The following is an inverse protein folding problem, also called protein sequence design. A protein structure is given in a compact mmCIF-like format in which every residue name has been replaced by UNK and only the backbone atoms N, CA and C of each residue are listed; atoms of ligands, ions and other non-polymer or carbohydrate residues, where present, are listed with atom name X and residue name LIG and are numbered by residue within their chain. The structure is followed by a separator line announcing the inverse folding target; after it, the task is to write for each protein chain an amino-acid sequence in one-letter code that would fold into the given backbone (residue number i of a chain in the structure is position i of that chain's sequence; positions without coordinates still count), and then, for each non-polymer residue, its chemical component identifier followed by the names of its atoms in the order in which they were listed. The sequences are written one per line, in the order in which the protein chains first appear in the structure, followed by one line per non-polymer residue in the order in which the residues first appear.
data_IF_166615139530
#
_entry.id   IF_166615139530
#
_cell.length_a   1.000
_cell.length_b   1.000
_cell.length_c   1.000
_cell.angle_alpha   90.00
_cell.angle_beta   90.00
_cell.angle_gamma   90.00
#
_symmetry.space_group_name_H-M   'P 1'
#
loop_
_entity.id
_entity.type
_entity.pdbx_description
1 polymer ?
#
# COMPACT_ATOMS: atom_id res chain seq x y z
N UNK A 1 12.08 9.96 -18.67
CA UNK A 1 10.91 10.06 -17.61
C UNK A 1 11.68 10.39 -16.08
N UNK A 2 10.60 11.21 -15.23
CA UNK A 2 11.29 10.86 -13.84
C UNK A 2 11.50 9.98 -12.92
N UNK A 3 12.40 9.66 -12.28
CA UNK A 3 12.73 8.00 -11.41
C UNK A 3 11.01 7.79 -10.77
N UNK A 4 10.03 8.79 -9.90
CA UNK A 4 9.08 8.88 -9.63
C UNK A 4 7.97 8.43 -10.29
N UNK A 5 7.78 8.71 -11.61
CA UNK A 5 7.09 8.22 -12.60
C UNK A 5 6.99 7.27 -13.24
N UNK A 6 8.22 6.60 -13.08
CA UNK A 6 8.68 5.44 -13.46
C UNK A 6 8.20 4.23 -12.60
N UNK A 7 8.36 4.54 -10.89
CA UNK A 7 7.96 3.95 -9.77
C UNK A 7 5.75 4.08 -9.49
N UNK A 8 5.64 5.23 -10.03
CA UNK A 8 4.32 4.99 -10.31
C UNK A 8 3.79 4.24 -11.11
N UNK A 9 4.12 4.15 -12.39
CA UNK A 9 3.71 3.65 -13.46
C UNK A 9 3.92 2.03 -13.05
N UNK A 10 5.01 1.46 -12.05
CA UNK A 10 5.11 0.18 -11.70
C UNK A 10 4.05 -0.03 -11.05
N UNK A 11 3.83 0.90 -9.83
CA UNK A 11 3.15 0.25 -8.94
C UNK A 11 1.78 0.41 -9.55
N UNK A 12 0.95 1.07 -10.39
CA UNK A 12 -0.26 1.09 -11.31
C UNK A 12 -0.84 -0.22 -11.84
N UNK A 13 0.37 -1.38 -12.12
CA UNK A 13 -0.01 -2.63 -12.64
C UNK A 13 -0.42 -3.30 -11.29
N UNK A 14 -0.35 -3.27 -10.25
CA UNK A 14 -0.30 -3.51 -9.10
C UNK A 14 -1.77 -3.68 -8.49
N UNK A 15 -2.60 -2.78 -8.47
CA UNK A 15 -4.12 -1.67 -8.62
C UNK A 15 -5.60 -2.02 -9.14
N UNK A 16 -6.45 -2.17 -9.15
CA UNK A 16 -7.48 -2.06 -9.83
C UNK A 16 -7.70 -1.04 -10.44
N UNK A 17 -9.00 -0.47 -11.33
CA UNK A 17 -9.40 0.87 -11.75
C UNK A 17 -9.80 1.61 -10.54
N UNK A 18 -10.73 0.58 -9.65
CA UNK A 18 -11.43 0.81 -8.76
C UNK A 18 -10.31 2.05 -7.78
N UNK A 19 -9.28 1.41 -7.19
CA UNK A 19 -8.04 1.85 -6.53
C UNK A 19 -7.59 2.69 -6.90
N UNK A 20 -7.89 2.70 -8.30
CA UNK A 20 -7.08 4.15 -9.25
C UNK A 20 -8.25 5.54 -9.20
N UNK A 21 -9.23 5.47 -8.80
CA UNK A 21 -10.31 6.07 -8.74
C UNK A 21 -10.47 6.72 -7.29
N UNK A 22 -10.01 5.50 -6.30
CA UNK A 22 -10.02 5.72 -5.03
C UNK A 22 -8.72 7.07 -4.46
N UNK A 23 -7.60 6.55 -5.26
CA UNK A 23 -6.75 7.40 -5.04
C UNK A 23 -6.55 8.59 -5.65
N UNK A 24 -7.20 9.01 -6.95
CA UNK A 24 -7.32 9.99 -7.65
C UNK A 24 -8.44 10.80 -6.72
N UNK A 25 -9.35 10.67 -6.33
CA UNK A 25 -10.21 11.45 -5.18
C UNK A 25 -10.09 11.56 -3.72
N UNK A 26 -8.98 10.81 -3.18
CA UNK A 26 -8.33 11.14 -2.02
C UNK A 26 -7.11 11.95 -2.58
N UNK A 27 -6.45 12.19 -3.17
CA UNK A 27 -5.22 12.82 -3.44
C UNK A 27 -6.08 14.47 -3.94
N UNK A 28 -6.91 14.34 -4.61
CA UNK A 28 -7.66 15.40 -4.84
C UNK A 28 -8.82 16.24 -4.13
N UNK A 29 -8.92 15.57 -2.77
CA UNK A 29 -9.39 16.48 -1.50
C UNK A 29 -8.42 16.55 -0.45
N UNK A 30 -7.09 15.97 -0.93
CA UNK A 30 -5.86 16.63 0.48
C UNK A 30 -5.07 17.45 -0.33
N UNK A 31 -4.77 17.60 -1.33
CA UNK A 31 -3.64 18.76 -2.22
C UNK A 31 -4.70 19.93 -3.30
N UNK A 32 -6.37 19.63 -3.32
CA UNK A 32 -7.16 20.49 -3.95
C UNK A 32 -7.14 20.82 -5.59
N UNK A 33 -5.76 19.29 -6.17
CA UNK A 33 -5.83 19.32 -7.49
C UNK A 33 -5.94 17.79 -8.22
N UNK A 34 -6.72 18.56 -9.23
CA UNK A 34 -7.65 17.29 -10.16
C UNK A 34 -5.37 16.98 -10.81
N UNK A 35 -5.51 15.31 -10.38
CA UNK A 35 -5.06 14.52 -11.21
C UNK A 35 -5.00 13.46 -11.94
N UNK A 36 -4.41 13.24 -13.16
CA UNK A 36 -4.60 11.61 -14.51
C UNK A 36 -3.41 11.05 -13.86
N UNK A 37 -3.87 9.51 -14.16
CA UNK A 37 -2.48 8.89 -13.99
C UNK A 37 -2.09 8.00 -15.43
N UNK A 38 -2.53 8.69 -15.89
CA UNK A 38 -1.93 8.61 -18.02
C UNK A 38 -0.30 8.89 -17.51
N UNK A 39 0.89 8.74 -18.62
CA UNK A 39 1.87 8.86 -18.23
C UNK A 39 2.09 10.76 -19.26
N UNK A 40 1.08 11.12 -19.62
CA UNK A 40 1.39 12.27 -20.30
C UNK A 40 1.03 13.74 -18.97
N UNK A 41 0.08 13.11 -18.02
CA UNK A 41 -0.35 14.01 -16.42
C UNK A 41 0.57 13.52 -15.70
N UNK A 42 1.23 12.38 -15.42
CA UNK A 42 2.28 12.10 -14.36
C UNK A 42 3.45 13.49 -14.98
N UNK A 43 3.96 13.63 -15.94
CA UNK A 43 4.78 13.93 -17.13
C UNK A 43 4.68 15.60 -16.68
N UNK A 44 3.08 16.16 -16.88
CA UNK A 44 3.08 17.61 -16.15
C UNK A 44 2.83 17.92 -15.00
N UNK A 45 2.76 17.11 -14.48
CA UNK A 45 3.15 17.36 -12.44
C UNK A 45 4.41 17.86 -11.87
N UNK A 46 3.99 19.10 -11.01
CA UNK A 46 5.39 19.03 -9.95
C UNK A 46 5.85 17.91 -9.28
N UNK A 47 7.28 18.02 -8.71
CA UNK A 47 8.09 17.03 -8.19
C UNK A 47 7.29 16.83 -6.40
N UNK A 48 7.30 18.04 -6.14
CA UNK A 48 6.77 17.92 -4.74
C UNK A 48 5.15 17.30 -4.75
N UNK A 49 4.70 17.09 -6.09
CA UNK A 49 2.88 16.47 -5.92
C UNK A 49 3.25 14.48 -6.51
N UNK A 50 4.11 14.50 -7.16
CA UNK A 50 4.61 13.03 -7.40
C UNK A 50 4.71 12.34 -6.15
N UNK A 51 5.76 13.00 -5.34
CA UNK A 51 6.19 11.79 -4.01
C UNK A 51 5.35 11.91 -3.50
N UNK A 52 4.44 12.14 -2.74
CA UNK A 52 2.98 11.64 -2.00
C UNK A 52 2.17 10.91 -3.13
N UNK A 53 2.02 11.20 -4.24
CA UNK A 53 1.43 9.95 -4.76
C UNK A 53 1.50 8.82 -5.31
N UNK A 54 3.02 8.86 -5.34
CA UNK A 54 3.90 7.44 -4.95
C UNK A 54 3.54 6.98 -3.69
N UNK A 55 3.81 7.67 -2.58
CA UNK A 55 3.99 7.30 -1.57
C UNK A 55 2.35 6.47 -0.89
N UNK A 56 0.94 7.43 -1.21
CA UNK A 56 -0.07 7.12 -1.18
C UNK A 56 -0.30 5.52 -2.05
N UNK A 57 0.05 5.56 -3.22
CA UNK A 57 -0.05 4.38 -3.87
C UNK A 57 0.67 3.32 -3.69
N UNK A 58 1.79 3.61 -3.13
CA UNK A 58 2.44 2.60 -2.74
C UNK A 58 2.10 2.20 -0.99
N UNK A 59 1.34 2.54 -0.25
CA UNK A 59 0.71 2.56 0.57
C UNK A 59 -0.38 1.41 0.91
N UNK A 60 -1.23 2.09 -0.22
CA UNK A 60 -2.01 1.00 -0.78
C UNK A 60 -1.98 -0.44 -1.30
N UNK A 61 -0.77 -0.67 -1.97
CA UNK A 61 0.02 -1.95 -2.79
C UNK A 61 0.23 -2.85 -1.04
N UNK A 62 1.06 -1.78 -0.22
CA UNK A 62 1.48 -2.17 0.54
C UNK A 62 0.28 -3.00 1.69
N UNK A 63 -0.56 -2.21 1.97
CA UNK A 63 -1.73 -2.72 2.73
C UNK A 63 -2.51 -3.62 2.19
N UNK A 64 -2.94 -3.32 0.54
CA UNK A 64 -4.00 -5.19 0.59
C UNK A 64 -2.84 -6.63 0.17
N UNK A 65 -1.40 -6.29 0.08
CA UNK A 65 -0.82 -7.67 0.23
C UNK A 65 0.32 -8.06 1.70
N UNK A 66 0.08 -6.94 2.69
CA UNK A 66 0.67 -7.56 3.77
C UNK A 66 -0.44 -7.17 5.15
N UNK A 67 -1.51 -6.59 4.58
CA UNK A 67 -2.42 -6.45 5.79
C UNK A 67 -3.90 -7.80 5.90
N UNK A 68 -3.39 -8.86 6.78
CA UNK A 68 -4.86 -9.97 6.64
C UNK A 68 -6.04 -9.33 7.01
N UNK A 69 -6.68 -9.64 6.16
CA UNK A 69 -8.32 -9.33 6.05
C UNK A 69 -8.39 -9.01 7.62
N UNK A 70 -8.89 -7.98 7.90
CA UNK A 70 -9.07 -7.92 9.86
C UNK A 70 -9.99 -8.62 9.98
N UNK A 71 -10.97 -8.97 8.88
CA UNK A 71 -12.41 -10.04 9.19
C UNK A 71 -11.30 -11.32 9.40
N UNK A 72 -10.72 -12.01 8.43
CA UNK A 72 -9.70 -13.02 8.19
C UNK A 72 -9.64 -13.32 10.04
N UNK A 73 -8.46 -12.16 10.50
CA UNK A 73 -7.90 -12.53 11.40
C UNK A 73 -8.35 -12.08 12.99
N UNK A 74 -9.79 -11.57 12.55
CA UNK A 74 -10.87 -11.60 13.82
C UNK A 74 -11.64 -12.47 13.57
N UNK A 75 -12.24 -13.52 12.74
CA UNK A 75 -12.57 -14.84 12.79
C UNK A 75 -11.73 -16.16 13.57
N UNK A 76 -10.59 -15.70 12.32
CA UNK A 76 -9.49 -16.70 13.38
C UNK A 76 -9.40 -16.25 14.90
N UNK A 77 -9.62 -15.26 15.30
CA UNK A 77 -9.34 -15.05 17.01
C UNK A 77 -11.09 -15.11 17.53
N UNK A 78 -11.72 -15.32 16.61
CA UNK A 78 -13.23 -15.53 17.02
C UNK A 78 -13.09 -17.41 17.22
N UNK A 79 -12.62 -18.13 16.12
CA UNK A 79 -12.71 -19.61 16.14
C UNK A 79 -11.22 -19.78 16.58
N UNK A 80 -10.42 -19.43 17.70
CA UNK A 80 -9.67 -19.94 18.48
C UNK A 80 -8.44 -20.43 17.78
N UNK A 81 -8.09 -20.69 16.91
CA UNK A 81 -7.49 -21.67 15.81
C UNK A 81 -6.36 -20.26 15.92
N UNK A 82 -5.99 -19.94 16.99
CA UNK A 82 -4.61 -18.90 16.66
C UNK A 82 -3.40 -20.14 17.31
N UNK A 83 -2.45 -20.18 17.03
CA UNK A 83 -1.29 -21.61 17.18
C UNK A 83 -0.52 -20.37 18.51
N UNK A 84 -1.38 -21.16 19.31
CA UNK A 84 -0.55 -21.05 21.05
C UNK A 84 0.95 -21.24 20.69
N UNK A 85 1.18 -21.10 20.24
CA UNK A 85 2.86 -20.49 20.03
C UNK A 85 3.35 -19.74 18.79
N UNK A 86 2.98 -18.36 19.19
CA UNK A 86 4.48 -17.34 18.16
C UNK A 86 5.46 -17.45 19.27
N UNK A 87 6.31 -18.52 19.25
CA UNK A 87 7.60 -18.17 20.24
C UNK A 87 8.39 -17.06 19.44
N UNK A 88 8.03 -16.04 20.18
CA UNK A 88 9.09 -14.95 19.56
C UNK A 88 10.35 -15.34 19.98
N UNK A 89 11.39 -15.77 19.98
CA UNK A 89 12.92 -15.74 19.71
C UNK A 89 12.99 -17.13 20.41
N UNK A 90 14.25 -17.93 19.34
CA UNK A 90 15.26 -19.07 20.54
C UNK A 90 15.30 -18.57 21.37
N UNK A 91 14.95 -18.56 22.88
CA UNK A 91 15.26 -19.30 23.85
C UNK A 91 16.35 -20.63 23.55
N UNK A 92 17.68 -20.68 23.43
CA UNK A 92 18.55 -21.56 23.45
C UNK A 92 18.68 -21.90 25.00
N UNK A 93 17.75 -22.62 25.60
CA UNK A 93 17.86 -23.49 26.56
C UNK A 93 19.44 -24.10 26.72
N UNK A 94 20.85 -23.45 26.94
CA UNK A 94 21.81 -23.99 27.30
C UNK A 94 22.15 -25.42 28.59
N UNK A 95 20.94 -26.12 28.14
CA UNK A 95 22.22 -27.16 29.01
C UNK A 95 23.11 -28.22 28.41
N UNK A 96 24.27 -27.96 29.03
CA UNK A 96 25.29 -28.78 29.11
C UNK A 96 26.18 -28.27 30.28
#
# INVERSE_FOLDING_TARGET
MRFEEHQIKALLKGITSEDQAQIIKAFQKQFNVAIGLTPEDLASMKMELLIPLRDMIRGLVLTRKHVPQMLEAYQALRSAKLPRKTEFGLVKDEEE
#
